data_IF_699098923618
#
_entry.id   IF_699098923618
#
_cell.length_a   1.000
_cell.length_b   1.000
_cell.length_c   1.000
_cell.angle_alpha   90.00
_cell.angle_beta   90.00
_cell.angle_gamma   90.00
#
_symmetry.space_group_name_H-M   'P 1'
#
loop_
_entity.id
_entity.type
_entity.pdbx_description
1 polymer ?
#
# COMPACT_ATOMS: atom_id res chain seq x y z
N UNK A 1 31.38 -6.30 3.50
CA UNK A 1 30.02 -5.85 3.48
C UNK A 1 28.88 -5.49 2.57
N UNK A 2 27.67 -6.54 2.26
CA UNK A 2 26.74 -6.71 1.07
C UNK A 2 25.77 -5.50 1.40
N UNK A 3 26.09 -4.42 1.24
CA UNK A 3 25.20 -3.21 1.67
C UNK A 3 24.57 -2.35 0.13
N UNK A 4 23.29 -2.15 0.20
CA UNK A 4 22.62 -1.79 -1.62
C UNK A 4 22.23 -2.99 -2.42
N UNK A 5 21.55 -3.96 -2.04
CA UNK A 5 20.89 -4.50 -3.30
C UNK A 5 19.73 -3.80 -3.46
N UNK A 6 18.87 -2.77 -2.77
CA UNK A 6 17.30 -2.26 -2.63
C UNK A 6 17.58 -1.10 -2.33
N UNK A 7 16.96 0.07 -3.49
CA UNK A 7 17.30 1.38 -3.40
C UNK A 7 15.75 1.94 -2.93
N UNK A 8 15.93 2.63 -1.90
CA UNK A 8 14.27 3.46 -2.04
C UNK A 8 13.93 3.83 -3.34
N UNK A 9 13.04 3.42 -3.43
CA UNK A 9 11.78 4.10 -5.00
C UNK A 9 10.17 4.82 -4.75
N UNK A 10 9.83 5.31 -5.68
CA UNK A 10 8.33 6.10 -5.52
C UNK A 10 7.79 5.16 -6.40
N UNK A 11 6.60 4.39 -5.94
CA UNK A 11 5.55 3.40 -6.79
C UNK A 11 4.28 4.65 -6.86
N UNK A 12 3.68 4.58 -8.05
CA UNK A 12 2.35 5.01 -8.30
C UNK A 12 1.60 3.84 -8.86
N UNK A 13 0.35 3.55 -8.00
CA UNK A 13 -0.45 2.36 -8.40
C UNK A 13 -1.73 2.98 -8.30
N UNK A 14 -2.36 2.62 -8.87
CA UNK A 14 -4.16 3.11 -8.87
C UNK A 14 -4.80 1.98 -8.33
N UNK A 15 -5.47 2.18 -7.29
CA UNK A 15 -6.56 1.55 -6.50
C UNK A 15 -7.69 1.75 -6.56
N UNK A 16 -8.53 1.16 -6.35
CA UNK A 16 -10.12 0.72 -6.20
C UNK A 16 -10.93 1.97 -5.57
N UNK A 17 -12.03 2.40 -5.97
CA UNK A 17 -12.76 3.11 -4.90
C UNK A 17 -13.11 2.45 -3.36
N UNK A 18 -13.05 1.18 -3.34
CA UNK A 18 -13.28 0.95 -2.03
C UNK A 18 -11.81 0.81 -1.77
N UNK A 19 -10.51 0.59 -1.94
CA UNK A 19 -9.22 0.62 -0.99
C UNK A 19 -9.32 2.08 -1.35
N UNK A 20 -9.27 3.03 -1.78
CA UNK A 20 -9.60 4.49 -1.34
C UNK A 20 -9.78 4.86 0.04
N UNK A 21 -11.47 4.45 -0.22
CA UNK A 21 -11.94 4.41 1.16
C UNK A 21 -11.96 3.95 1.92
N UNK A 22 -11.17 2.82 2.00
CA UNK A 22 -10.65 2.21 3.42
C UNK A 22 -9.44 3.12 4.01
N UNK A 23 -8.50 3.23 3.21
CA UNK A 23 -6.75 3.99 3.06
C UNK A 23 -7.77 5.40 3.82
N UNK A 24 -8.82 6.03 3.38
CA UNK A 24 -9.19 7.50 3.71
C UNK A 24 -9.82 7.37 5.37
N UNK A 25 -10.49 6.23 5.36
CA UNK A 25 -10.91 6.19 6.47
C UNK A 25 -10.08 6.09 8.06
N UNK A 26 -9.17 4.87 7.68
CA UNK A 26 -7.98 4.63 8.40
C UNK A 26 -7.25 6.13 8.68
N UNK A 27 -6.38 6.62 7.63
CA UNK A 27 -6.00 7.87 7.76
C UNK A 27 -6.30 9.07 8.47
N UNK A 28 -7.65 9.18 8.39
CA UNK A 28 -8.61 9.70 9.54
C UNK A 28 -8.66 9.71 10.80
N UNK A 29 -8.94 8.23 10.83
CA UNK A 29 -8.63 7.67 12.65
C UNK A 29 -7.61 8.06 13.43
N UNK A 30 -6.38 7.66 12.63
CA UNK A 30 -5.05 7.66 12.93
C UNK A 30 -4.60 9.09 12.65
N UNK A 31 -5.31 10.22 12.16
CA UNK A 31 -4.81 11.56 12.15
C UNK A 31 -3.43 11.45 11.42
N UNK A 32 -3.49 11.43 10.56
CA UNK A 32 -2.25 10.97 9.34
C UNK A 32 -2.85 11.30 8.24
N UNK A 33 -2.12 12.03 6.90
CA UNK A 33 -2.04 12.03 5.26
C UNK A 33 -2.25 10.51 5.15
N UNK A 34 -3.32 10.54 4.09
CA UNK A 34 -3.60 9.31 3.13
C UNK A 34 -1.78 9.00 2.77
N UNK A 35 -0.96 9.48 2.29
CA UNK A 35 0.28 8.90 2.00
C UNK A 35 1.26 8.15 3.39
N UNK A 36 0.98 9.02 3.99
CA UNK A 36 1.80 8.38 5.28
C UNK A 36 1.36 7.26 5.79
N UNK A 37 -0.20 6.91 5.97
CA UNK A 37 -0.60 5.98 6.51
C UNK A 37 -0.44 4.85 5.14
N UNK A 38 -0.72 5.34 3.88
CA UNK A 38 -0.39 4.35 2.63
C UNK A 38 1.45 3.49 3.28
N UNK A 39 1.90 4.31 3.46
CA UNK A 39 3.21 3.84 3.45
C UNK A 39 3.50 3.08 4.38
N UNK A 40 2.99 3.34 5.93
CA UNK A 40 3.20 2.18 6.71
C UNK A 40 2.02 0.95 6.77
N UNK A 41 0.91 1.20 6.11
CA UNK A 41 -0.01 -0.13 5.98
C UNK A 41 0.86 -1.21 4.69
N UNK A 42 1.79 -0.66 3.62
CA UNK A 42 1.99 -1.86 3.02
C UNK A 42 3.50 -1.63 4.04
N UNK A 43 4.25 -1.32 4.50
CA UNK A 43 5.18 -1.61 5.46
C UNK A 43 4.98 -2.64 6.13
N UNK A 44 3.82 -2.50 7.02
CA UNK A 44 3.69 -3.14 8.16
C UNK A 44 3.14 -4.35 7.40
N UNK A 45 2.13 -4.55 6.32
CA UNK A 45 1.69 -5.59 5.37
C UNK A 45 2.49 -6.46 5.12
N UNK A 46 3.95 -6.04 4.37
CA UNK A 46 4.98 -6.80 3.90
C UNK A 46 5.58 -7.60 5.04
N UNK A 47 5.71 -7.06 6.24
CA UNK A 47 6.46 -7.52 7.45
C UNK A 47 5.43 -8.88 7.94
N UNK A 48 4.44 -8.41 7.86
CA UNK A 48 2.94 -9.40 8.59
C UNK A 48 2.95 -10.66 7.27
N UNK A 49 2.60 -10.71 6.33
CA UNK A 49 2.43 -11.54 5.53
C UNK A 49 3.35 -11.56 4.74
N UNK A 50 3.97 -13.13 4.71
CA UNK A 50 5.11 -13.51 3.65
C UNK A 50 4.41 -13.51 2.04
N UNK A 51 3.07 -14.09 2.28
CA UNK A 51 2.28 -14.14 0.30
C UNK A 51 0.86 -14.24 0.69
N UNK A 52 0.53 -13.41 -0.59
CA UNK A 52 -0.91 -12.84 -0.97
C UNK A 52 -0.98 -13.81 -2.06
N UNK A 53 -2.45 -14.70 -1.83
CA UNK A 53 -2.61 -14.84 -3.47
C UNK A 53 -3.70 -13.88 -3.61
N UNK A 54 -3.57 -13.52 -5.04
CA UNK A 54 -4.71 -12.96 -5.68
C UNK A 54 -4.28 -12.52 -7.37
N UNK A 55 -5.61 -12.34 -7.99
CA UNK A 55 -5.37 -11.36 -9.10
C UNK A 55 -5.50 -10.11 -8.98
N UNK A 56 -4.04 -9.33 -9.47
CA UNK A 56 -4.21 -7.86 -9.16
C UNK A 56 -5.03 -7.40 -10.29
N UNK A 57 -5.23 -7.82 -10.87
CA UNK A 57 -6.33 -7.15 -12.26
C UNK A 57 -7.58 -6.93 -11.62
N UNK A 58 -8.26 -7.99 -10.50
CA UNK A 58 -9.35 -7.62 -9.89
C UNK A 58 -9.86 -6.06 -8.96
N UNK A 59 -8.40 -5.83 -8.41
CA UNK A 59 -8.17 -4.56 -7.16
C UNK A 59 -7.76 -3.25 -8.24
N UNK A 60 -7.57 -3.49 -9.60
CA UNK A 60 -7.14 -2.05 -10.45
C UNK A 60 -8.79 -2.03 -11.29
N UNK A 61 -8.68 -0.66 -11.30
CA UNK A 61 -10.37 0.30 -11.46
C UNK A 61 -10.20 -0.59 -12.89
N UNK A 62 -11.46 -1.20 -13.38
CA UNK A 62 -11.87 -0.91 -14.87
C UNK A 62 -12.73 0.24 -15.02
N UNK A 63 -11.90 0.75 -15.96
CA UNK A 63 -12.10 2.30 -16.34
C UNK A 63 -13.83 1.47 -17.54
#
# INVERSE_FOLDING_TARGET
MKEKEYKSVTISVPISAETNRLLTESAKRARRSKKVEAVLRLSDHLRLVEHIEGNYQELLIKY
#
